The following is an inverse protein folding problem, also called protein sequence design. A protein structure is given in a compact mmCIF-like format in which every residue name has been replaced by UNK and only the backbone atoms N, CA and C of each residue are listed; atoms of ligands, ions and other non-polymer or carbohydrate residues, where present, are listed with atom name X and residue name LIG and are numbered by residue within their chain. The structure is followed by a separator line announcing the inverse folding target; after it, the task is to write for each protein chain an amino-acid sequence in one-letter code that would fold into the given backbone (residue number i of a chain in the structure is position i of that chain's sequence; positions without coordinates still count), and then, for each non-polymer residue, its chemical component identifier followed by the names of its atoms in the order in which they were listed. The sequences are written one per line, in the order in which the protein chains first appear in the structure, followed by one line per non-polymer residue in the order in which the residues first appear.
data_IF_991220760650
#
_entry.id   IF_991220760650
#
_cell.length_a   1.000
_cell.length_b   1.000
_cell.length_c   1.000
_cell.angle_alpha   90.00
_cell.angle_beta   90.00
_cell.angle_gamma   90.00
#
_symmetry.space_group_name_H-M   'P 1'
#
loop_
_entity.id
_entity.type
_entity.pdbx_description
1 polymer ?
#
# COMPACT_ATOMS: atom_id res chain seq x y z
N UNK A 1 1.09 8.67 -11.68
CA UNK A 1 2.01 8.23 -12.97
C UNK A 1 3.04 7.96 -13.09
N UNK A 2 4.00 7.93 -11.71
CA UNK A 2 5.25 7.05 -11.59
C UNK A 2 5.09 5.54 -11.21
N UNK A 3 3.86 4.87 -10.92
CA UNK A 3 3.66 3.57 -10.40
C UNK A 3 3.81 2.46 -12.29
N UNK A 4 2.92 3.33 -12.71
CA UNK A 4 2.91 2.89 -14.20
C UNK A 4 4.50 2.94 -15.22
N UNK A 5 5.26 3.88 -14.84
CA UNK A 5 6.60 3.61 -15.31
C UNK A 5 7.46 2.66 -15.20
N UNK A 6 7.30 2.30 -13.14
CA UNK A 6 8.29 1.49 -13.17
C UNK A 6 7.86 -0.11 -13.19
N UNK A 7 6.38 -0.16 -13.59
CA UNK A 7 5.82 -1.27 -13.86
C UNK A 7 6.51 -1.87 -15.59
N UNK A 8 5.89 -0.17 -16.44
CA UNK A 8 6.30 -0.65 -17.64
C UNK A 8 8.03 -1.20 -18.50
N UNK A 9 8.74 -0.89 -17.09
CA UNK A 9 10.09 -1.17 -17.21
C UNK A 9 10.35 -2.72 -16.93
N UNK A 10 9.59 -3.54 -16.10
CA UNK A 10 10.31 -4.49 -15.60
C UNK A 10 10.45 -5.74 -16.21
N UNK A 11 11.68 -5.85 -16.27
CA UNK A 11 11.86 -7.24 -17.28
C UNK A 11 11.15 -8.54 -16.84
N UNK A 12 11.35 -9.75 -17.34
CA UNK A 12 10.87 -11.42 -17.35
C UNK A 12 11.10 -11.46 -15.35
N UNK A 13 10.62 -12.34 -15.09
CA UNK A 13 10.54 -12.47 -13.63
C UNK A 13 10.58 -11.96 -12.52
N UNK A 14 10.47 -10.69 -12.72
CA UNK A 14 10.46 -9.60 -11.96
C UNK A 14 9.34 -9.44 -11.28
N UNK A 15 9.11 -9.71 -9.49
CA UNK A 15 7.89 -9.38 -8.81
C UNK A 15 7.48 -8.03 -8.36
N UNK A 16 6.69 -7.19 -8.14
CA UNK A 16 6.81 -5.81 -7.75
C UNK A 16 5.77 -6.16 -6.43
N UNK A 17 6.31 -5.82 -5.51
CA UNK A 17 5.41 -5.67 -4.43
C UNK A 17 5.32 -4.41 -3.56
N UNK A 18 3.90 -3.74 -3.27
CA UNK A 18 3.30 -2.68 -3.30
C UNK A 18 3.15 -2.70 -1.62
N UNK A 19 3.34 -2.28 -0.47
CA UNK A 19 3.11 -1.81 1.01
C UNK A 19 3.04 -0.53 1.04
N UNK A 20 2.21 -0.58 1.98
CA UNK A 20 1.62 0.64 2.57
C UNK A 20 0.31 0.43 3.37
N UNK A 21 -0.04 1.97 3.90
CA UNK A 21 -1.27 1.89 4.80
C UNK A 21 -2.42 2.40 4.64
N UNK A 22 -2.93 2.08 4.20
CA UNK A 22 -4.30 2.99 2.65
C UNK A 22 -4.86 4.32 3.90
N UNK A 23 -4.70 3.74 5.21
CA UNK A 23 -5.52 4.87 6.34
C UNK A 23 -4.58 6.12 6.56
N UNK A 24 -3.18 5.76 6.66
CA UNK A 24 -1.97 6.91 6.83
C UNK A 24 -2.44 7.59 5.42
N UNK A 25 -3.00 8.80 5.98
CA UNK A 25 -3.26 9.90 5.04
C UNK A 25 -2.35 11.55 5.39
N UNK A 26 -1.35 11.87 4.92
CA UNK A 26 -0.75 12.63 5.62
C UNK A 26 -0.42 13.89 4.80
N UNK A 27 -1.07 14.22 3.59
CA UNK A 27 -2.05 15.23 2.83
C UNK A 27 -3.46 15.70 2.94
N UNK A 28 -3.56 16.76 3.02
CA UNK A 28 -5.18 17.23 2.99
C UNK A 28 -5.90 17.29 1.73
N UNK A 29 -4.73 17.12 0.61
CA UNK A 29 -5.60 16.74 -0.68
C UNK A 29 -5.64 15.14 -0.82
N UNK A 30 -5.76 14.29 0.02
CA UNK A 30 -5.71 12.81 -0.53
C UNK A 30 -6.97 12.23 0.37
N UNK A 31 -7.69 11.46 -0.03
CA UNK A 31 -8.22 10.88 0.72
C UNK A 31 -8.05 9.26 0.74
N UNK A 32 -8.99 8.33 1.40
CA UNK A 32 -8.68 7.13 1.13
C UNK A 32 -8.78 6.05 0.03
N UNK A 33 -9.64 6.63 -0.61
CA UNK A 33 -9.93 5.97 -1.92
C UNK A 33 -9.04 6.82 -3.27
N UNK A 34 -8.36 7.72 -2.76
CA UNK A 34 -8.01 8.20 -4.04
C UNK A 34 -6.41 8.21 -3.64
N UNK A 35 -5.73 7.52 -2.94
CA UNK A 35 -4.73 7.37 -2.59
C UNK A 35 -4.26 6.43 -3.75
N UNK A 36 -3.15 6.06 -4.55
CA UNK A 36 -2.48 5.48 -5.33
C UNK A 36 -2.53 3.88 -4.81
N UNK A 37 -2.43 4.00 -3.41
CA UNK A 37 -2.72 2.43 -3.77
C UNK A 37 -3.97 1.90 -3.65
N UNK A 38 -4.78 2.53 -3.49
CA UNK A 38 -6.64 1.80 -3.84
C UNK A 38 -6.83 2.26 -5.67
N UNK A 39 -6.39 3.37 -5.93
CA UNK A 39 -6.30 3.07 -7.31
C UNK A 39 -5.81 1.74 -8.18
N UNK A 40 -4.75 1.94 -7.66
CA UNK A 40 -4.23 0.32 -7.98
C UNK A 40 -4.53 -0.65 -7.51
N UNK A 41 -5.40 -1.11 -6.84
CA UNK A 41 -5.88 -2.44 -6.86
C UNK A 41 -7.18 -2.18 -7.06
N UNK A 42 -8.20 -0.97 -7.55
CA UNK A 42 -9.19 -0.97 -8.05
C UNK A 42 -9.22 -1.60 -9.83
N UNK A 43 -7.86 -0.82 -10.55
CA UNK A 43 -7.49 -1.30 -11.76
C UNK A 43 -6.77 -2.38 -12.05
N UNK A 44 -6.12 -3.09 -10.94
CA UNK A 44 -5.38 -4.36 -11.05
C UNK A 44 -6.34 -5.68 -10.79
N UNK A 45 -7.50 -5.64 -9.45
CA UNK A 45 -8.12 -6.72 -9.11
C UNK A 45 -8.89 -7.58 -9.79
N UNK A 46 -8.76 -7.12 -11.26
CA UNK A 46 -9.47 -8.92 -12.25
C UNK A 46 -8.31 -8.80 -13.19
N UNK A 47 -7.19 -8.96 -13.19
CA UNK A 47 -5.81 -8.86 -13.51
C UNK A 47 -5.40 -10.39 -13.00
N UNK A 48 -5.13 -11.40 -13.95
CA UNK A 48 -4.29 -12.85 -13.25
C UNK A 48 -3.14 -12.64 -12.70
N UNK A 49 -2.25 -11.43 -13.01
CA UNK A 49 -0.63 -11.49 -12.57
C UNK A 49 -1.05 -10.55 -10.92
N UNK A 50 -2.08 -10.14 -10.66
CA UNK A 50 -2.22 -9.53 -9.36
C UNK A 50 -3.15 -10.30 -8.32
N UNK A 51 -2.66 -10.08 -7.08
CA UNK A 51 -2.66 -10.38 -6.02
C UNK A 51 -2.77 -9.59 -4.88
N UNK A 52 -3.70 -9.36 -4.41
CA UNK A 52 -3.77 -8.47 -3.05
C UNK A 52 -4.12 -9.28 -1.55
N UNK A 53 -2.97 -8.66 -0.72
CA UNK A 53 -3.00 -8.93 0.77
C UNK A 53 -3.22 -8.02 1.61
N UNK A 54 -4.41 -8.50 2.49
CA UNK A 54 -4.51 -7.18 3.85
C UNK A 54 -3.84 -7.66 4.88
N UNK A 55 -2.95 -6.67 5.85
CA UNK A 55 -2.64 -6.94 7.39
C UNK A 55 -3.20 -6.93 8.16
N UNK A 56 -4.18 -7.67 8.31
CA UNK A 56 -5.78 -6.80 9.57
C UNK A 56 -4.96 -6.88 11.28
N UNK A 57 -3.96 -7.00 11.62
CA UNK A 57 -2.87 -6.44 12.95
C UNK A 57 -1.74 -6.26 12.38
N UNK A 58 -1.18 -5.22 12.76
CA UNK A 58 0.18 -5.12 12.97
C UNK A 58 0.37 -5.36 14.34
N UNK A 59 1.89 -6.15 14.44
CA UNK A 59 2.57 -6.30 15.69
C UNK A 59 3.52 -5.04 15.95
N UNK A 60 3.35 -5.15 17.16
CA UNK A 60 4.15 -3.86 17.67
C UNK A 60 5.09 -4.08 19.09
N UNK A 61 6.27 -4.04 18.97
CA UNK A 61 6.93 -4.05 20.45
C UNK A 61 6.82 -3.30 21.64
N UNK A 62 6.55 -3.85 22.89
CA UNK A 62 5.97 -3.52 24.07
C UNK A 62 6.28 -1.92 24.00
N UNK A 63 7.89 -1.57 24.06
CA UNK A 63 7.76 -0.10 23.72
C UNK A 63 6.92 0.71 23.12
N UNK A 64 6.71 0.64 21.83
CA UNK A 64 6.10 1.23 20.77
C UNK A 64 4.82 1.10 21.26
N UNK A 65 4.11 -0.07 21.33
CA UNK A 65 2.60 0.22 22.47
C UNK A 65 3.02 1.18 23.70
N UNK A 66 3.34 1.07 24.64
CA UNK A 66 3.67 2.32 25.55
C UNK A 66 4.08 3.70 25.54
N UNK A 67 4.86 3.68 23.86
CA UNK A 67 4.67 5.41 23.29
C UNK A 67 3.53 6.02 23.24
N UNK A 68 2.46 5.03 22.42
CA UNK A 68 1.41 5.12 21.65
C UNK A 68 0.03 5.42 22.59
N UNK A 69 0.35 4.78 24.18
CA UNK A 69 -0.49 5.47 25.14
C UNK A 69 -0.24 6.57 25.97
N UNK A 70 0.86 6.59 26.05
CA UNK A 70 1.79 7.87 26.68
C UNK A 70 2.21 9.20 25.75
N UNK A 71 1.88 9.56 24.48
CA UNK A 71 1.97 10.54 23.47
C UNK A 71 1.27 10.48 22.60
#
# INVERSE_FOLDING_TARGET
HEIKTIITRAGENTKIIFTGDIYQIDTPYLDSQSNGLSVLIDRLKQNALYAHIRLEKGERSELANLANELL
#
